data_IF_605843418710
#
_entry.id   IF_605843418710
#
_cell.length_a   1.000
_cell.length_b   1.000
_cell.length_c   1.000
_cell.angle_alpha   90.00
_cell.angle_beta   90.00
_cell.angle_gamma   90.00
#
_symmetry.space_group_name_H-M   'P 1'
#
loop_
_entity.id
_entity.type
_entity.pdbx_description
1 polymer ?
#
# COMPACT_ATOMS: atom_id res chain seq x y z
N UNK A 1 -13.39 11.44 1.84
CA UNK A 1 -13.02 11.84 0.63
C UNK A 1 -12.37 10.08 -0.01
N UNK A 2 -12.62 9.71 -0.77
CA UNK A 2 -12.02 8.22 -1.07
C UNK A 2 -11.19 8.84 -2.15
N UNK A 3 -10.33 8.26 -2.43
CA UNK A 3 -9.49 8.19 -3.89
C UNK A 3 -9.35 6.70 -4.45
N UNK A 4 -10.72 6.37 -5.22
CA UNK A 4 -10.32 5.00 -5.86
C UNK A 4 -9.62 5.61 -7.44
N UNK A 5 -8.68 5.37 -7.75
CA UNK A 5 -8.39 5.32 -9.36
C UNK A 5 -7.01 4.55 -9.87
N UNK A 6 -6.83 3.63 -10.62
CA UNK A 6 -5.71 3.71 -11.48
C UNK A 6 -4.35 4.30 -11.46
N UNK A 7 -4.43 5.34 -10.80
CA UNK A 7 -3.31 6.27 -10.45
C UNK A 7 -2.48 6.20 -9.00
N UNK A 8 -1.30 6.14 -9.41
CA UNK A 8 -0.33 6.22 -7.97
C UNK A 8 -1.02 6.55 -6.63
N UNK A 9 -0.36 5.82 -5.74
CA UNK A 9 -0.32 6.46 -4.42
C UNK A 9 0.00 7.66 -3.95
N UNK A 10 -0.53 8.39 -2.90
CA UNK A 10 -0.31 9.68 -2.20
C UNK A 10 -0.46 8.87 -0.80
N UNK A 11 0.87 9.43 0.06
CA UNK A 11 0.63 9.47 1.27
C UNK A 11 1.00 10.93 2.20
N UNK A 12 0.27 11.27 3.47
CA UNK A 12 0.88 12.71 4.30
C UNK A 12 1.46 11.86 5.40
N UNK A 13 2.88 12.07 5.71
CA UNK A 13 3.31 11.87 6.76
C UNK A 13 2.64 13.37 8.50
N UNK A 14 3.20 13.11 9.35
CA UNK A 14 2.43 13.67 10.46
C UNK A 14 3.34 14.71 10.43
N UNK A 15 4.75 15.33 9.61
CA UNK A 15 5.38 16.34 9.97
C UNK A 15 4.69 17.35 8.47
N UNK A 16 3.88 16.51 7.57
CA UNK A 16 3.52 17.22 6.69
C UNK A 16 3.69 16.62 5.32
N UNK A 17 4.84 15.98 5.06
CA UNK A 17 5.99 15.82 4.11
C UNK A 17 4.52 15.04 3.03
N UNK A 18 4.71 14.89 1.97
CA UNK A 18 3.94 14.29 1.06
C UNK A 18 4.47 13.49 0.04
N UNK A 19 3.87 12.31 0.00
CA UNK A 19 4.75 11.15 -0.87
C UNK A 19 3.65 11.06 -1.76
N UNK A 20 4.20 10.74 -3.51
CA UNK A 20 3.52 10.09 -4.04
C UNK A 20 3.98 8.83 -5.14
N UNK A 21 3.56 8.24 -5.60
CA UNK A 21 4.28 7.36 -6.87
C UNK A 21 3.92 7.74 -7.63
N UNK A 22 4.73 7.42 -8.84
CA UNK A 22 4.71 8.16 -10.32
C UNK A 22 5.29 6.82 -11.42
N UNK A 23 4.29 6.15 -10.92
CA UNK A 23 4.29 4.63 -11.83
C UNK A 23 4.99 4.78 -13.36
N UNK A 24 4.64 6.04 -14.04
CA UNK A 24 4.96 6.34 -15.47
C UNK A 24 7.24 6.22 -15.49
N UNK A 25 7.13 6.71 -14.12
CA UNK A 25 8.59 7.03 -14.13
C UNK A 25 9.34 6.23 -13.28
N UNK A 26 8.43 4.89 -12.82
CA UNK A 26 9.02 3.81 -11.74
C UNK A 26 9.78 4.38 -10.50
N UNK A 27 9.47 5.41 -10.11
CA UNK A 27 9.62 5.76 -8.88
C UNK A 27 8.40 6.28 -7.89
N UNK A 28 9.08 6.94 -6.68
CA UNK A 28 8.05 7.23 -5.73
C UNK A 28 8.73 8.90 -5.08
N UNK A 29 8.33 9.82 -5.27
CA UNK A 29 8.43 10.86 -5.05
C UNK A 29 8.20 11.52 -3.70
N UNK A 30 9.09 12.11 -3.03
CA UNK A 30 8.67 13.18 -1.49
C UNK A 30 8.65 14.66 -2.07
N UNK A 31 7.68 15.22 -1.46
CA UNK A 31 7.49 16.90 -1.16
C UNK A 31 7.80 16.86 -0.08
N UNK A 32 8.49 18.15 -0.08
CA UNK A 32 8.90 18.72 1.29
C UNK A 32 8.00 20.22 1.52
N UNK A 33 7.29 20.16 2.49
CA UNK A 33 6.60 21.36 2.65
C UNK A 33 6.90 22.72 2.80
N UNK A 34 6.17 23.74 2.22
CA UNK A 34 6.78 25.02 2.30
C UNK A 34 7.59 25.31 1.04
N UNK A 35 8.71 24.33 0.94
CA UNK A 35 9.36 24.74 -0.10
C UNK A 35 9.56 24.05 -1.41
N UNK A 36 8.22 22.74 -1.91
CA UNK A 36 7.78 22.12 -2.57
C UNK A 36 8.68 21.64 -3.39
N UNK A 37 9.88 21.30 -2.42
CA UNK A 37 11.13 20.15 -3.28
C UNK A 37 10.79 18.87 -3.61
N UNK A 38 10.94 18.72 -4.84
CA UNK A 38 10.78 16.93 -4.80
C UNK A 38 12.22 16.14 -4.77
N UNK A 39 11.94 14.97 -3.92
CA UNK A 39 13.29 14.44 -4.10
C UNK A 39 12.79 13.00 -4.30
N UNK A 40 13.67 12.17 -5.42
CA UNK A 40 13.00 10.75 -5.17
C UNK A 40 13.61 10.00 -4.02
N UNK A 41 13.13 8.79 -3.97
CA UNK A 41 12.70 8.56 -2.38
C UNK A 41 12.90 6.90 -2.73
N UNK A 42 12.41 6.55 -3.84
CA UNK A 42 12.37 5.21 -4.20
C UNK A 42 12.27 5.04 -5.41
N UNK A 43 13.06 4.18 -6.73
CA UNK A 43 13.08 4.31 -7.48
C UNK A 43 13.83 4.76 -8.64
N UNK A 44 15.01 4.87 -7.59
CA UNK A 44 16.10 6.18 -8.50
C UNK A 44 16.58 6.06 -9.49
N UNK A 45 16.75 4.94 -10.42
CA UNK A 45 17.16 4.52 -11.22
C UNK A 45 16.43 5.36 -12.66
N UNK A 46 14.74 5.48 -11.93
CA UNK A 46 13.72 6.08 -12.82
C UNK A 46 13.26 4.82 -14.12
N UNK A 47 14.14 3.58 -14.20
CA UNK A 47 13.46 2.79 -15.20
C UNK A 47 13.04 1.73 -14.72
N UNK A 48 12.27 0.77 -15.39
CA UNK A 48 11.70 -0.61 -14.90
C UNK A 48 12.75 -1.41 -14.66
N UNK A 49 12.52 -2.14 -13.50
CA UNK A 49 13.13 -3.74 -13.33
C UNK A 49 12.91 -4.20 -11.64
N UNK A 50 13.61 -5.13 -11.25
CA UNK A 50 13.92 -5.65 -10.31
C UNK A 50 14.62 -5.50 -9.54
N UNK A 51 15.83 -4.65 -9.59
CA UNK A 51 16.77 -4.62 -8.77
C UNK A 51 16.67 -3.64 -7.56
N UNK A 52 17.22 -3.55 -6.14
CA UNK A 52 17.02 -2.56 -5.41
C UNK A 52 16.61 -1.40 -5.18
N UNK A 53 16.75 -0.63 -6.55
CA UNK A 53 16.94 0.70 -6.71
C UNK A 53 15.79 0.69 -8.20
N UNK A 54 15.11 -0.10 -8.63
CA UNK A 54 14.31 -0.14 -9.62
C UNK A 54 13.09 -0.56 -8.83
N UNK A 55 12.08 0.07 -9.94
CA UNK A 55 10.04 -0.70 -9.66
C UNK A 55 9.93 -0.93 -10.59
N UNK A 56 8.59 -1.47 -10.73
CA UNK A 56 8.06 -1.38 -11.82
C UNK A 56 6.29 -1.21 -11.60
N UNK A 57 5.82 -0.09 -12.10
CA UNK A 57 4.36 0.33 -12.04
C UNK A 57 4.35 0.03 -10.60
N UNK A 58 4.96 1.40 -9.52
CA UNK A 58 4.49 1.20 -8.01
C UNK A 58 3.62 2.29 -8.04
N UNK A 59 2.43 1.48 -7.00
CA UNK A 59 0.95 2.12 -6.64
C UNK A 59 1.56 2.61 -4.80
N UNK A 60 0.55 1.85 -4.11
CA UNK A 60 0.46 1.92 -2.70
C UNK A 60 1.41 2.08 -1.94
N UNK A 61 1.59 3.43 -1.45
CA UNK A 61 2.84 3.47 -0.20
C UNK A 61 2.46 3.77 1.16
N UNK A 62 3.26 3.98 1.95
CA UNK A 62 3.03 4.41 3.40
C UNK A 62 4.03 4.69 4.10
N UNK A 63 4.87 5.73 4.99
CA UNK A 63 5.50 5.73 5.36
C UNK A 63 5.17 5.61 6.94
N UNK A 64 6.03 4.96 7.89
CA UNK A 64 6.18 4.88 9.33
C UNK A 64 6.43 5.91 9.65
N UNK A 65 6.12 5.92 11.34
CA UNK A 65 6.98 6.83 11.87
C UNK A 65 8.53 7.05 12.32
N UNK A 66 9.10 6.17 12.03
CA UNK A 66 10.70 6.03 11.56
C UNK A 66 11.09 6.70 10.57
N UNK A 67 10.35 6.91 9.18
CA UNK A 67 10.25 7.54 7.73
C UNK A 67 10.81 6.28 7.35
N UNK A 68 10.55 4.94 7.63
CA UNK A 68 10.37 4.04 6.72
C UNK A 68 9.23 3.90 5.63
N UNK A 69 9.51 3.66 4.48
CA UNK A 69 8.73 4.16 3.32
C UNK A 69 8.90 2.17 2.75
N UNK A 70 7.58 2.04 2.38
CA UNK A 70 6.96 0.80 2.08
C UNK A 70 6.17 1.02 0.94
N UNK A 71 6.11 0.56 -0.33
CA UNK A 71 6.28 0.59 -1.81
C UNK A 71 5.51 -1.07 -2.18
N UNK A 72 4.71 -0.41 -2.66
CA UNK A 72 3.83 -1.80 -2.94
C UNK A 72 4.36 -1.39 -5.35
N UNK A 73 5.47 -2.75 -5.04
CA UNK A 73 5.90 -2.62 -6.55
C UNK A 73 5.11 -3.98 -7.77
N UNK A 74 3.90 -3.51 -8.16
CA UNK A 74 2.88 -4.01 -8.38
C UNK A 74 3.25 -5.38 -9.22
N UNK A 75 4.22 -4.82 -10.43
CA UNK A 75 3.96 -5.53 -11.48
C UNK A 75 5.22 -6.65 -11.16
N UNK A 76 6.15 -6.00 -10.14
CA UNK A 76 7.02 -7.12 -9.65
C UNK A 76 6.16 -8.30 -8.50
N UNK A 77 5.48 -8.37 -8.02
CA UNK A 77 4.61 -8.90 -6.89
C UNK A 77 5.51 -8.67 -6.01
N UNK A 78 5.72 -7.67 -5.37
CA UNK A 78 6.49 -7.44 -4.03
C UNK A 78 5.91 -6.32 -3.48
N UNK A 79 6.49 -6.01 -2.29
CA UNK A 79 6.39 -4.86 -1.37
C UNK A 79 7.97 -4.59 -1.02
N UNK A 80 8.34 -3.59 -1.16
CA UNK A 80 9.91 -2.78 -1.04
C UNK A 80 9.92 -1.94 0.25
N UNK A 81 10.93 -2.12 0.79
CA UNK A 81 10.91 -0.86 1.97
C UNK A 81 12.21 -0.38 1.65
N UNK A 82 12.38 0.83 2.46
CA UNK A 82 13.43 2.12 2.00
C UNK A 82 13.53 2.32 2.98
N UNK A 83 14.86 2.13 4.01
CA UNK A 83 15.23 3.46 5.14
C UNK A 83 15.01 4.51 4.35
N UNK A 84 14.93 5.64 5.50
CA UNK A 84 15.45 7.21 5.05
C UNK A 84 16.59 7.14 4.31
N UNK A 85 16.72 7.91 3.87
CA UNK A 85 18.11 8.27 3.15
C UNK A 85 18.45 7.39 1.96
N UNK A 86 17.61 6.37 2.03
CA UNK A 86 18.26 5.03 0.91
C UNK A 86 18.05 5.21 0.01
N UNK A 87 18.91 4.89 -1.42
CA UNK A 87 18.34 4.96 -3.03
C UNK A 87 17.99 3.75 -2.93
N UNK A 88 18.34 2.31 -2.06
CA UNK A 88 18.54 0.61 -2.04
C UNK A 88 16.88 0.56 -1.48
N UNK A 89 16.52 -0.42 -1.96
CA UNK A 89 15.11 -0.77 -1.20
C UNK A 89 15.81 -2.09 -0.50
N UNK A 90 15.27 -3.23 0.45
CA UNK A 90 14.75 -4.48 0.78
C UNK A 90 13.64 -4.88 0.22
N UNK A 91 13.88 -6.14 -0.27
CA UNK A 91 12.41 -6.79 -0.40
C UNK A 91 11.66 -7.12 0.77
N UNK A 92 10.42 -6.55 0.72
CA UNK A 92 10.23 -7.08 2.63
C UNK A 92 9.31 -8.43 2.31
N UNK A 93 8.51 -8.81 1.31
CA UNK A 93 8.51 -9.68 0.81
C UNK A 93 7.67 -9.99 -0.41
N UNK A 94 7.37 -10.89 -1.24
CA UNK A 94 6.70 -11.35 -2.09
C UNK A 94 5.12 -11.72 -2.27
N UNK A 95 4.44 -11.16 -2.91
CA UNK A 95 3.07 -11.69 -2.98
C UNK A 95 2.68 -12.89 -4.14
N UNK A 96 2.06 -13.78 -3.75
CA UNK A 96 1.78 -15.26 -4.70
C UNK A 96 0.87 -14.64 -5.88
N UNK A 97 0.06 -13.52 -5.68
CA UNK A 97 -0.81 -13.53 -7.02
C UNK A 97 -0.33 -12.34 -7.57
N UNK A 98 -0.94 -12.58 -8.96
CA UNK A 98 -0.06 -11.56 -10.21
C UNK A 98 -0.76 -10.63 -9.65
N UNK A 99 0.06 -8.98 -10.44
CA UNK A 99 -0.30 -7.39 -9.78
C UNK A 99 -0.56 -7.17 -8.19
N UNK A 100 -0.14 -8.15 -7.35
CA UNK A 100 -1.13 -7.72 -6.26
C UNK A 100 -0.74 -7.67 -5.20
N UNK A 101 0.52 -6.34 -5.38
CA UNK A 101 0.51 -5.63 -4.44
C UNK A 101 -0.30 -4.02 -4.85
N UNK A 102 -1.26 -3.94 -4.26
CA UNK A 102 -2.11 -2.15 -4.73
C UNK A 102 -1.89 -1.20 -3.88
N UNK A 103 -2.34 -1.80 -2.75
CA UNK A 103 -2.84 -0.71 -1.73
C UNK A 103 -1.99 -1.56 -0.54
N UNK A 104 -1.21 -0.71 0.31
CA UNK A 104 -0.61 -1.17 1.85
C UNK A 104 -1.27 0.10 2.75
N UNK A 105 -1.15 -0.73 4.29
CA UNK A 105 -1.33 -0.27 5.37
C UNK A 105 -0.83 -0.79 6.72
N UNK A 106 -0.18 -0.07 7.75
CA UNK A 106 0.25 -0.47 8.84
C UNK A 106 -0.60 -0.33 9.82
N UNK A 107 -1.04 -1.49 10.86
CA UNK A 107 -1.04 -1.09 12.21
C UNK A 107 -0.39 -0.53 13.13
N UNK A 108 -0.93 -0.22 14.72
CA UNK A 108 -0.36 0.31 15.36
C UNK A 108 1.06 -0.69 15.79
N UNK A 109 0.93 -1.48 15.81
CA UNK A 109 2.00 -2.49 16.15
C UNK A 109 3.03 -3.36 15.42
N UNK A 110 2.89 -2.44 13.79
CA UNK A 110 3.40 -2.44 12.43
C UNK A 110 3.17 -3.80 11.77
N UNK A 111 1.86 -4.24 11.78
CA UNK A 111 1.65 -5.45 11.38
C UNK A 111 1.70 -4.54 9.67
N UNK A 112 1.87 -5.60 8.60
CA UNK A 112 1.45 -5.12 7.60
C UNK A 112 0.69 -5.23 6.90
N UNK A 113 -0.95 -5.06 5.97
CA UNK A 113 -1.22 -5.22 5.20
C UNK A 113 -1.38 -4.67 3.78
N UNK A 114 -1.79 -5.76 2.98
CA UNK A 114 -1.74 -5.44 1.33
C UNK A 114 -2.95 -6.29 0.75
N UNK A 115 -3.46 -5.15 0.15
CA UNK A 115 -4.51 -5.89 -0.82
C UNK A 115 -3.86 -5.92 -2.15
N UNK A 116 -4.26 -7.28 -2.68
CA UNK A 116 -3.97 -8.43 -3.55
C UNK A 116 -5.17 -8.43 -4.36
N UNK A 117 -5.17 -8.63 -5.67
CA UNK A 117 -6.55 -8.90 -6.29
C UNK A 117 -7.88 -9.14 -5.19
N UNK A 118 -8.65 -10.28 -4.67
CA UNK A 118 -9.83 -10.58 -4.11
C UNK A 118 -8.60 -10.91 -2.76
N UNK A 119 -7.62 -10.73 -2.10
CA UNK A 119 -7.23 -10.95 -1.15
C UNK A 119 -6.60 -9.98 -0.43
N UNK A 120 -6.34 -10.04 0.63
CA UNK A 120 -5.59 -8.82 1.58
C UNK A 120 -4.61 -10.10 2.15
N UNK A 121 -3.57 -9.84 2.21
CA UNK A 121 -2.48 -10.37 2.93
C UNK A 121 -1.77 -9.53 4.20
N UNK A 122 -1.71 -10.18 5.35
CA UNK A 122 -1.50 -9.51 6.57
C UNK A 122 -0.12 -10.21 6.81
N UNK A 123 0.96 -9.25 7.16
CA UNK A 123 2.61 -9.96 7.49
C UNK A 123 2.54 -9.21 9.05
N UNK A 124 2.80 -10.01 9.55
CA UNK A 124 3.03 -10.04 11.56
C UNK A 124 4.37 -9.55 11.15
N UNK A 125 4.90 -8.40 12.11
CA UNK A 125 6.08 -8.00 12.32
C UNK A 125 6.11 -8.80 13.82
N UNK A 126 6.98 -9.82 13.84
CA UNK A 126 7.63 -10.09 15.25
C UNK A 126 8.88 -10.31 15.24
N UNK A 127 9.55 -9.45 15.97
CA UNK A 127 11.05 -9.19 16.51
C UNK A 127 12.00 -9.44 15.71
N UNK A 128 11.86 -8.11 14.22
CA UNK A 128 12.75 -7.93 13.39
C UNK A 128 12.24 -9.32 11.77
N UNK A 129 11.51 -9.91 12.30
CA UNK A 129 10.94 -11.13 11.02
C UNK A 129 9.91 -10.85 10.95
N UNK A 130 9.42 -10.94 9.09
CA UNK A 130 7.96 -11.41 8.92
C UNK A 130 7.92 -12.29 8.88
N UNK A 131 6.90 -13.21 9.38
CA UNK A 131 5.90 -14.34 9.23
C UNK A 131 4.78 -13.88 8.50
N UNK A 132 4.71 -14.54 7.13
CA UNK A 132 3.40 -14.39 6.59
C UNK A 132 2.62 -15.18 6.85
N UNK A 133 1.41 -14.62 7.27
CA UNK A 133 -0.22 -15.11 8.01
C UNK A 133 -1.19 -15.01 6.54
N UNK A 134 -1.29 -15.55 5.56
CA UNK A 134 -2.33 -15.67 4.77
C UNK A 134 -4.05 -15.84 5.71
N UNK A 135 -4.38 -14.37 6.09
CA UNK A 135 -5.69 -14.43 6.59
C UNK A 135 -6.56 -14.57 4.98
N UNK A 136 -6.86 -15.95 5.03
CA UNK A 136 -7.83 -15.70 3.38
C UNK A 136 -9.16 -15.30 4.58
N UNK A 137 -8.67 -13.50 4.09
CA UNK A 137 -10.62 -13.08 3.95
C UNK A 137 -10.63 -13.34 2.74
N UNK A 138 -11.36 -13.81 1.42
CA UNK A 138 -11.75 -13.87 0.89
C UNK A 138 -13.07 -12.43 0.34
N UNK A 139 -12.43 -11.98 -0.67
CA UNK A 139 -13.61 -10.59 -0.62
C UNK A 139 -13.60 -10.74 -2.61
N UNK A 140 -15.16 -10.95 -2.52
CA UNK A 140 -15.35 -11.21 -4.22
C UNK A 140 -15.66 -9.54 -4.81
N UNK A 141 -14.62 -8.56 -5.01
CA UNK A 141 -14.68 -7.70 -5.56
C UNK A 141 -14.16 -7.98 -6.97
N UNK A 142 -15.68 -8.47 -7.86
CA UNK A 142 -14.81 -8.62 -9.21
C UNK A 142 -13.78 -8.05 -9.75
N UNK A 143 -13.83 -8.25 -10.88
CA UNK A 143 -12.24 -8.23 -12.01
C UNK A 143 -11.81 -7.07 -12.22
N UNK A 144 -13.07 -5.87 -11.61
CA UNK A 144 -12.72 -4.24 -11.66
C UNK A 144 -12.63 -3.05 -10.42
N UNK A 145 -13.09 -3.66 -9.10
CA UNK A 145 -13.26 -3.86 -7.75
C UNK A 145 -11.83 -3.76 -7.21
N UNK A 146 -10.81 -2.51 -7.21
CA UNK A 146 -9.85 -2.33 -6.19
C UNK A 146 -10.41 -2.66 -5.06
N UNK A 147 -9.75 -3.28 -3.77
CA UNK A 147 -10.15 -3.02 -2.13
C UNK A 147 -9.51 -2.35 -1.70
N UNK A 148 -9.95 -1.16 -0.85
CA UNK A 148 -9.30 -0.20 -0.30
C UNK A 148 -8.77 -0.48 1.28
N UNK A 149 -8.26 -0.20 1.79
CA UNK A 149 -7.89 -0.60 3.01
C UNK A 149 -7.55 0.67 3.74
N UNK A 150 -8.62 0.87 5.40
CA UNK A 150 -8.54 2.01 5.86
C UNK A 150 -7.87 1.35 7.69
N UNK A 151 -7.73 2.12 8.14
CA UNK A 151 -7.21 1.94 9.52
C UNK A 151 -8.74 2.76 10.68
N UNK A 152 -9.14 2.42 11.65
CA UNK A 152 -9.97 2.93 12.40
C UNK A 152 -9.03 2.72 13.77
N UNK A 153 -9.34 3.59 14.86
CA UNK A 153 -9.16 3.90 16.02
C UNK A 153 -8.49 2.24 17.08
N UNK A 154 -9.02 1.09 16.40
CA UNK A 154 -9.00 -0.06 17.26
C UNK A 154 -8.80 -0.96 15.92
N UNK A 155 -8.70 -0.94 14.89
CA UNK A 155 -7.83 -2.62 14.10
C UNK A 155 -8.16 -1.16 12.42
N UNK A 156 -7.68 -2.38 11.66
CA UNK A 156 -8.04 -2.49 10.46
C UNK A 156 -9.42 -2.30 10.12
N UNK A 157 -9.80 -1.09 9.06
CA UNK A 157 -10.98 -1.35 8.60
C UNK A 157 -11.37 -1.42 6.99
N UNK A 158 -11.24 -2.33 6.66
CA UNK A 158 -11.61 -2.57 5.44
C UNK A 158 -12.47 -1.77 4.00
N UNK A 159 -12.46 -1.01 3.84
CA UNK A 159 -13.69 -0.57 2.68
C UNK A 159 -13.77 -1.46 1.45
N UNK A 160 -14.89 -2.56 1.12
CA UNK A 160 -15.06 -2.57 -0.28
C UNK A 160 -16.19 -2.16 -1.00
N UNK A 161 -15.45 -0.97 -2.00
CA UNK A 161 -16.53 -0.39 -2.83
C UNK A 161 -17.31 -2.06 -3.25
N UNK A 162 -18.78 -1.81 -2.85
CA UNK A 162 -19.75 -2.55 -3.01
C UNK A 162 -20.36 -1.19 -4.98
N UNK A 163 -20.34 -1.39 -5.73
CA UNK A 163 -21.20 -0.82 -7.14
C UNK A 163 -22.64 -0.92 -6.17
N UNK A 164 -23.27 0.04 -6.09
CA UNK A 164 -24.42 -0.45 -5.85
C UNK A 164 -25.14 -0.94 -6.76
N UNK A 165 -25.34 -1.81 -7.51
CA UNK A 165 -26.53 -2.51 -8.07
C UNK A 165 -27.54 -2.99 -7.18
N UNK A 166 -28.56 -1.82 -7.24
CA UNK A 166 -29.94 -2.27 -5.98
C UNK A 166 -29.94 -1.44 -5.28
N UNK A 167 -30.54 -0.23 -5.17
CA UNK A 167 -31.51 0.43 -4.00
C UNK A 167 -32.06 -0.05 -3.16
N UNK A 168 -31.85 -0.77 -2.43
CA UNK A 168 -32.71 -1.22 -1.41
C UNK A 168 -32.14 -2.24 -0.42
N UNK A 169 -30.83 -2.50 0.24
CA UNK A 169 -30.28 -2.71 1.35
C UNK A 169 -29.46 -1.74 2.12
N UNK A 170 -30.14 -1.04 2.75
CA UNK A 170 -28.87 0.03 3.55
C UNK A 170 -29.39 -0.85 5.30
N UNK A 171 -29.54 -1.78 5.38
CA UNK A 171 -29.38 -2.81 6.57
C UNK A 171 -28.18 -3.46 7.28
N UNK A 172 -27.11 -3.36 6.88
CA UNK A 172 -26.23 -4.06 7.21
C UNK A 172 -24.88 -3.79 7.81
N UNK A 173 -24.95 -2.41 8.28
CA UNK A 173 -23.17 -1.98 8.62
C UNK A 173 -23.22 -2.20 9.76
N UNK A 174 -23.59 -3.19 10.88
CA UNK A 174 -23.51 -3.56 12.16
C UNK A 174 -22.73 -5.16 12.38
N UNK A 175 -22.24 -6.09 12.00
CA UNK A 175 -21.79 -7.06 12.29
C UNK A 175 -20.74 -7.58 12.36
N UNK A 176 -19.42 -6.53 12.62
CA UNK A 176 -17.94 -7.04 13.49
C UNK A 176 -17.74 -6.27 14.47
N UNK A 177 -18.66 -5.92 15.65
CA UNK A 177 -18.30 -5.95 17.35
C UNK A 177 -18.56 -6.96 18.15
N UNK A 178 -17.19 -7.93 17.85
CA UNK A 178 -17.43 -8.38 19.37
C UNK A 178 -15.85 -8.53 19.87
#
# INVERSE_FOLDING_TARGET
MNQVCQCGGLFVDRQGFIYYSDPSNYRVVKITPFTMMLTVVAGANGTAGSNANQLNNPAGIYVDSNNTLYVADTNNNRVMMYLSGSSQGTVLFTVRSQYAPYQLTLDKSGNIYVAGGSTIYRFIRRAGFLKTIVSNTVFSGGMYGLPSIQLDTADVLIHSTLQATDNNDLTNENRWKT
#
